data_IF_480275328428
#
_entry.id   IF_480275328428
#
_cell.length_a   1.000
_cell.length_b   1.000
_cell.length_c   1.000
_cell.angle_alpha   90.00
_cell.angle_beta   90.00
_cell.angle_gamma   90.00
#
_symmetry.space_group_name_H-M   'P 1'
#
loop_
_entity.id
_entity.type
_entity.pdbx_description
1 polymer ?
#
# COMPACT_ATOMS: atom_id res chain seq x y z
N UNK A 1 -9.05 15.13 -8.15
CA UNK A 1 -8.77 14.10 -7.51
C UNK A 1 -9.75 14.40 -6.13
N UNK A 2 -11.02 13.47 -6.18
CA UNK A 2 -11.53 13.50 -5.73
C UNK A 2 -10.96 12.49 -4.24
N UNK A 3 -10.36 13.04 -3.32
CA UNK A 3 -9.82 12.35 -2.37
C UNK A 3 -11.30 11.42 -1.14
N UNK A 4 -10.61 10.14 -1.12
CA UNK A 4 -12.32 9.73 -0.04
C UNK A 4 -11.67 10.28 1.42
N UNK A 5 -12.79 11.38 1.51
CA UNK A 5 -12.39 11.15 3.04
C UNK A 5 -13.18 10.04 4.32
N UNK A 6 -12.45 9.06 4.18
CA UNK A 6 -12.82 8.45 5.44
C UNK A 6 -12.64 9.06 7.10
N UNK A 7 -12.40 10.47 6.84
CA UNK A 7 -12.09 11.15 8.22
C UNK A 7 -13.37 12.07 8.22
N UNK A 8 -14.44 11.71 9.00
CA UNK A 8 -15.87 12.64 9.85
C UNK A 8 -14.84 13.90 9.91
N UNK A 9 -15.14 15.50 9.34
CA UNK A 9 -14.92 16.12 9.78
C UNK A 9 -16.00 16.60 10.69
N UNK A 10 -15.23 16.21 12.11
CA UNK A 10 -16.33 16.97 13.61
C UNK A 10 -15.87 18.46 13.62
N UNK A 11 -16.94 19.31 13.72
CA UNK A 11 -17.29 20.97 14.27
C UNK A 11 -16.27 21.52 15.68
N UNK A 12 -15.86 19.70 16.45
CA UNK A 12 -14.77 19.89 17.19
C UNK A 12 -13.74 20.00 17.02
N UNK A 13 -12.91 19.40 16.35
CA UNK A 13 -11.70 19.24 15.44
C UNK A 13 -11.62 21.12 14.43
N UNK A 14 -12.55 21.70 14.19
CA UNK A 14 -12.30 22.76 13.88
C UNK A 14 -12.16 24.29 14.03
N UNK A 15 -11.44 25.24 13.29
CA UNK A 15 -11.59 26.40 13.57
C UNK A 15 -11.65 27.33 12.76
N UNK A 16 -12.65 28.64 12.91
CA UNK A 16 -13.01 29.66 11.83
C UNK A 16 -11.41 29.79 11.14
N UNK A 17 -11.43 30.02 10.07
CA UNK A 17 -10.27 30.59 9.62
C UNK A 17 -10.68 31.62 8.24
N UNK A 18 -9.61 32.37 8.14
CA UNK A 18 -9.74 33.92 6.94
C UNK A 18 -8.76 33.08 5.89
N UNK A 19 -10.36 33.23 4.57
CA UNK A 19 -9.01 33.24 3.16
C UNK A 19 -10.00 33.35 1.93
N UNK A 20 -8.29 34.44 1.49
CA UNK A 20 -8.93 35.76 0.29
C UNK A 20 -9.34 34.35 -0.75
N UNK A 21 -10.66 35.41 -1.60
CA UNK A 21 -11.55 34.10 -2.80
C UNK A 21 -10.45 35.20 -3.71
N UNK A 22 -11.04 34.56 -4.96
CA UNK A 22 -10.21 35.26 -6.16
C UNK A 22 -10.54 36.45 -6.86
N UNK A 23 -11.24 36.99 -5.93
CA UNK A 23 -11.96 38.38 -6.12
C UNK A 23 -11.50 39.39 -5.02
N UNK A 24 -10.26 38.59 -4.46
CA UNK A 24 -9.98 39.20 -3.22
C UNK A 24 -10.35 39.77 -2.29
N UNK A 25 -11.32 39.72 -1.75
CA UNK A 25 -12.63 39.48 -0.76
C UNK A 25 -12.27 38.52 0.25
N UNK A 26 -12.35 38.83 1.30
CA UNK A 26 -12.36 38.24 2.60
C UNK A 26 -13.28 36.84 2.94
N UNK A 27 -13.19 35.88 3.19
CA UNK A 27 -14.21 34.61 3.49
C UNK A 27 -13.60 34.09 4.97
N UNK A 28 -14.60 33.45 4.92
CA UNK A 28 -14.38 32.69 6.92
C UNK A 28 -15.22 31.17 5.91
N UNK A 29 -14.53 30.39 6.60
CA UNK A 29 -15.32 29.73 7.01
C UNK A 29 -14.54 28.56 7.82
N UNK A 30 -15.32 26.99 8.49
CA UNK A 30 -14.58 26.29 9.46
C UNK A 30 -13.34 25.31 8.40
N UNK A 31 -12.17 25.58 9.12
CA UNK A 31 -11.10 24.21 8.17
C UNK A 31 -10.79 23.56 9.54
N UNK A 32 -10.69 22.13 9.12
CA UNK A 32 -10.61 20.92 9.78
C UNK A 32 -8.96 21.43 10.27
N UNK A 33 -8.62 20.91 11.36
CA UNK A 33 -7.37 21.33 12.27
C UNK A 33 -6.84 19.45 11.97
N UNK A 34 -7.51 18.53 11.62
CA UNK A 34 -6.76 17.53 11.24
C UNK A 34 -6.58 17.40 9.80
N UNK A 35 -7.41 17.35 8.89
CA UNK A 35 -7.03 17.34 6.88
C UNK A 35 -6.77 18.79 6.10
N UNK A 36 -7.22 19.75 7.31
CA UNK A 36 -7.05 21.01 6.42
C UNK A 36 -8.30 21.60 5.65
N UNK A 37 -9.34 21.04 5.54
CA UNK A 37 -10.23 20.72 4.33
C UNK A 37 -11.13 21.93 4.98
N UNK A 38 -12.02 22.20 4.24
CA UNK A 38 -13.06 23.43 5.00
C UNK A 38 -14.56 22.22 5.04
N UNK A 39 -15.02 22.63 6.75
CA UNK A 39 -15.99 21.66 6.92
C UNK A 39 -17.40 22.72 7.09
N UNK A 40 -17.07 23.57 6.36
CA UNK A 40 -18.73 24.54 6.52
C UNK A 40 -19.03 25.44 4.98
N UNK A 41 -19.59 25.62 4.61
CA UNK A 41 -20.35 26.57 3.12
C UNK A 41 -19.23 27.78 3.78
N UNK A 42 -18.87 28.97 3.07
CA UNK A 42 -18.47 30.40 3.48
C UNK A 42 -19.89 31.02 4.66
N UNK A 43 -19.27 31.35 5.57
CA UNK A 43 -20.14 31.98 6.80
C UNK A 43 -20.25 33.64 6.33
N UNK A 44 -21.37 34.07 6.76
CA UNK A 44 -21.68 35.52 6.47
C UNK A 44 -20.69 36.04 7.42
N UNK A 45 -20.70 37.27 7.18
CA UNK A 45 -20.17 38.35 8.23
C UNK A 45 -20.58 38.77 9.52
N UNK A 46 -21.87 38.02 9.43
CA UNK A 46 -23.12 38.42 10.59
C UNK A 46 -23.27 37.34 11.47
N UNK A 47 -22.05 36.06 11.19
CA UNK A 47 -22.26 34.55 11.87
C UNK A 47 -21.65 34.48 12.95
N UNK A 48 -23.06 34.63 13.74
CA UNK A 48 -22.74 34.66 15.18
C UNK A 48 -20.88 33.87 16.01
N UNK A 49 -20.51 32.99 15.31
CA UNK A 49 -19.31 32.53 15.21
C UNK A 49 -18.49 33.51 15.21
N UNK A 50 -18.04 34.43 13.64
CA UNK A 50 -17.47 35.52 13.77
C UNK A 50 -17.73 36.52 14.40
N UNK A 51 -18.45 36.48 15.08
CA UNK A 51 -18.90 37.51 15.75
C UNK A 51 -18.23 38.07 17.05
N UNK A 52 -18.49 36.93 17.37
CA UNK A 52 -17.35 36.25 18.99
C UNK A 52 -16.13 36.08 19.05
N UNK A 53 -15.70 35.81 18.10
CA UNK A 53 -14.00 34.73 17.97
C UNK A 53 -13.42 36.31 18.27
N UNK A 54 -12.89 36.50 19.58
CA UNK A 54 -11.93 37.22 19.65
C UNK A 54 -10.34 37.54 18.49
N UNK A 55 -9.90 36.42 17.80
CA UNK A 55 -9.10 36.29 16.62
C UNK A 55 -9.58 35.45 15.47
N UNK A 56 -9.39 35.77 14.36
CA UNK A 56 -9.57 34.95 13.03
C UNK A 56 -8.37 34.64 12.78
N UNK A 57 -7.40 33.51 12.69
CA UNK A 57 -6.01 33.34 11.66
C UNK A 57 -6.26 33.14 10.11
N UNK A 58 -5.43 33.13 9.52
CA UNK A 58 -5.24 33.09 8.13
C UNK A 58 -5.84 31.24 8.10
N UNK A 59 -6.19 30.81 6.85
CA UNK A 59 -6.23 29.83 6.11
C UNK A 59 -4.81 29.12 6.62
N UNK A 60 -5.06 28.17 6.76
CA UNK A 60 -3.75 26.74 7.25
C UNK A 60 -4.14 25.99 5.86
N UNK A 61 -2.65 26.52 5.04
CA UNK A 61 -2.51 25.64 3.49
C UNK A 61 -1.65 23.86 4.07
N UNK A 62 -1.00 24.38 4.99
CA UNK A 62 0.03 23.32 5.05
C UNK A 62 -0.99 22.01 5.66
N UNK A 63 -2.00 22.41 6.77
CA UNK A 63 -2.59 20.80 6.98
C UNK A 63 -3.12 20.16 6.41
N UNK A 64 -3.62 20.39 5.32
CA UNK A 64 -3.83 19.92 4.39
C UNK A 64 -2.80 18.52 3.20
N UNK A 65 -1.57 19.42 3.09
CA UNK A 65 -0.53 18.65 2.52
C UNK A 65 0.20 18.02 3.60
N UNK A 66 0.26 18.38 5.13
CA UNK A 66 0.94 17.15 6.19
C UNK A 66 -0.40 16.36 6.28
N UNK A 67 -1.35 16.45 6.02
CA UNK A 67 -2.16 15.46 5.97
C UNK A 67 -2.40 14.42 4.89
N UNK A 68 -1.97 14.72 3.51
CA UNK A 68 -1.64 13.71 2.14
C UNK A 68 -0.35 13.23 3.08
N UNK A 69 0.78 13.86 2.87
CA UNK A 69 2.00 12.92 3.20
C UNK A 69 1.67 12.11 4.36
N UNK A 70 1.42 12.26 5.22
CA UNK A 70 1.18 11.39 6.39
C UNK A 70 -0.10 9.77 6.18
N UNK A 71 -0.76 10.05 5.70
CA UNK A 71 -2.04 9.45 4.83
C UNK A 71 -0.80 8.45 3.83
N UNK A 72 -0.19 9.22 3.19
CA UNK A 72 0.88 7.75 2.05
C UNK A 72 2.01 7.21 2.52
N UNK A 73 2.16 8.10 3.92
CA UNK A 73 4.11 7.62 4.30
C UNK A 73 3.05 6.46 5.31
N UNK A 74 1.55 6.58 5.71
CA UNK A 74 1.33 4.95 6.66
C UNK A 74 0.64 4.33 5.98
N UNK A 75 0.09 4.60 4.50
CA UNK A 75 -0.29 3.65 3.31
C UNK A 75 0.94 2.65 3.30
N UNK A 76 2.34 3.43 2.43
CA UNK A 76 3.38 3.15 2.26
C UNK A 76 3.73 2.22 3.59
N UNK A 77 3.83 2.20 5.03
CA UNK A 77 4.05 1.75 6.11
C UNK A 77 3.54 0.48 6.07
N UNK A 78 2.33 0.21 6.14
CA UNK A 78 0.87 -0.66 6.01
C UNK A 78 1.56 -1.75 5.42
N UNK A 79 1.44 -1.76 4.17
CA UNK A 79 1.93 -2.39 2.94
C UNK A 79 3.77 -3.16 3.17
N UNK A 80 4.51 -2.36 3.71
CA UNK A 80 5.78 -2.74 4.13
C UNK A 80 5.12 -4.05 4.77
N UNK A 81 5.03 -3.63 6.35
CA UNK A 81 4.44 -4.67 7.00
C UNK A 81 3.31 -5.85 6.56
N UNK A 82 2.64 -5.72 5.67
CA UNK A 82 2.05 -6.94 5.19
C UNK A 82 2.77 -7.74 4.48
N UNK A 83 3.48 -7.19 3.48
CA UNK A 83 4.58 -7.91 3.12
C UNK A 83 5.64 -8.76 3.77
N UNK A 84 6.48 -8.02 4.63
CA UNK A 84 7.05 -8.53 5.77
C UNK A 84 6.62 -9.96 6.56
N UNK A 85 5.44 -9.86 7.24
CA UNK A 85 4.24 -10.91 7.00
C UNK A 85 4.45 -11.56 6.62
N UNK A 86 3.66 -11.18 5.09
CA UNK A 86 3.37 -12.70 4.40
C UNK A 86 5.04 -13.69 4.01
N UNK A 87 6.12 -12.95 3.93
CA UNK A 87 7.34 -13.32 3.65
C UNK A 87 7.90 -14.58 4.69
N UNK A 88 7.75 -13.86 6.44
CA UNK A 88 8.01 -14.14 7.35
C UNK A 88 6.96 -16.02 6.86
N UNK A 89 5.83 -15.86 7.12
CA UNK A 89 4.95 -17.06 6.69
C UNK A 89 5.42 -17.65 5.63
N UNK A 90 5.33 -17.36 4.48
CA UNK A 90 6.24 -18.32 3.34
C UNK A 90 7.36 -18.61 3.68
N UNK A 91 8.49 -18.27 4.08
CA UNK A 91 9.17 -18.91 4.61
C UNK A 91 9.83 -20.10 6.28
N UNK A 92 8.28 -19.90 6.52
CA UNK A 92 8.10 -20.96 7.56
C UNK A 92 7.43 -21.99 6.71
N UNK A 93 6.58 -21.96 5.94
CA UNK A 93 5.80 -22.60 4.87
C UNK A 93 7.23 -23.60 4.44
N UNK A 94 7.98 -22.82 3.94
CA UNK A 94 9.15 -23.68 3.24
C UNK A 94 10.18 -24.68 3.56
N UNK A 95 10.12 -24.47 5.18
CA UNK A 95 10.60 -25.04 6.02
C UNK A 95 10.28 -25.94 6.96
N UNK A 96 8.57 -26.09 6.09
CA UNK A 96 7.66 -27.20 6.89
C UNK A 96 7.90 -28.55 6.73
N UNK A 97 7.25 -29.66 6.85
CA UNK A 97 7.41 -30.96 6.57
C UNK A 97 6.70 -31.02 5.32
N UNK A 98 5.62 -30.32 4.94
CA UNK A 98 4.30 -30.43 4.07
C UNK A 98 4.81 -29.75 2.72
N UNK A 99 5.37 -28.83 2.57
CA UNK A 99 6.26 -27.99 2.16
C UNK A 99 7.40 -29.54 1.21
N UNK A 100 8.12 -29.92 2.15
CA UNK A 100 9.22 -30.92 1.48
C UNK A 100 8.12 -32.38 1.20
N UNK A 101 7.57 -32.63 1.54
CA UNK A 101 6.59 -33.83 0.81
C UNK A 101 6.23 -33.28 -0.27
N UNK A 102 5.80 -31.91 -0.69
CA UNK A 102 5.35 -31.58 -1.88
C UNK A 102 6.62 -31.53 -3.05
N UNK A 103 7.49 -30.71 -2.81
CA UNK A 103 8.69 -30.47 -3.28
C UNK A 103 9.53 -32.07 -3.60
N UNK A 104 9.36 -33.05 -3.33
CA UNK A 104 9.71 -34.73 -2.90
C UNK A 104 8.93 -35.04 -4.47
N UNK A 105 7.58 -35.03 -4.33
CA UNK A 105 6.29 -34.94 -5.19
C UNK A 105 6.87 -35.07 -6.75
N UNK A 106 7.21 -33.32 -6.50
CA UNK A 106 7.08 -32.55 -7.62
C UNK A 106 8.00 -32.84 -8.51
N UNK A 107 9.42 -33.25 -7.92
CA UNK A 107 10.50 -33.52 -8.24
C UNK A 107 10.89 -35.29 -8.48
N UNK A 108 9.74 -35.90 -8.34
CA UNK A 108 9.59 -37.62 -8.50
C UNK A 108 9.09 -38.13 -9.72
N UNK A 109 7.75 -36.56 -9.85
CA UNK A 109 6.87 -36.82 -10.82
C UNK A 109 7.81 -35.86 -12.27
N UNK A 110 8.80 -35.27 -12.09
CA UNK A 110 9.34 -34.76 -13.17
C UNK A 110 11.44 -34.03 -12.96
N UNK A 111 11.83 -35.99 -13.12
CA UNK A 111 13.22 -35.83 -12.46
C UNK A 111 13.85 -34.96 -13.53
N UNK A 112 13.75 -34.27 -14.62
CA UNK A 112 14.05 -33.58 -15.77
C UNK A 112 14.17 -32.15 -15.75
N UNK A 113 14.74 -31.07 -15.11
CA UNK A 113 14.36 -29.82 -15.17
C UNK A 113 13.11 -29.45 -16.38
N UNK A 114 12.43 -28.74 -15.80
CA UNK A 114 11.33 -27.91 -16.76
C UNK A 114 11.50 -26.94 -17.85
N UNK A 115 12.68 -26.07 -17.10
CA UNK A 115 13.40 -25.18 -17.90
C UNK A 115 14.39 -25.55 -18.83
N UNK A 116 14.98 -25.87 -18.45
CA UNK A 116 16.44 -26.63 -19.59
C UNK A 116 16.24 -27.73 -20.11
N UNK A 117 15.30 -28.86 -19.67
CA UNK A 117 15.05 -30.16 -20.37
C UNK A 117 16.21 -31.18 -20.61
N UNK A 118 17.39 -30.64 -19.77
CA UNK A 118 18.90 -31.30 -19.93
C UNK A 118 19.41 -31.44 -18.59
N UNK A 119 19.31 -30.88 -17.87
CA UNK A 119 19.73 -31.21 -16.21
C UNK A 119 18.55 -32.16 -15.19
N UNK A 120 18.80 -33.23 -13.92
CA UNK A 120 18.29 -32.87 -13.14
C UNK A 120 17.45 -32.27 -12.17
N UNK A 121 16.47 -32.39 -12.04
CA UNK A 121 15.43 -31.25 -11.05
C UNK A 121 15.80 -30.85 -9.72
N UNK A 122 16.30 -30.04 -8.95
CA UNK A 122 16.67 -30.65 -7.75
C UNK A 122 15.88 -29.67 -7.04
N UNK A 123 14.94 -28.40 -7.27
CA UNK A 123 14.05 -27.80 -6.36
C UNK A 123 12.91 -27.82 -6.87
N UNK A 124 11.77 -27.80 -6.19
CA UNK A 124 10.57 -27.16 -7.07
C UNK A 124 9.85 -25.79 -6.97
N UNK A 125 9.50 -25.19 -7.78
CA UNK A 125 9.31 -23.77 -8.13
C UNK A 125 7.94 -23.39 -8.20
N UNK A 126 7.27 -22.47 -7.24
CA UNK A 126 5.58 -22.15 -7.07
C UNK A 126 5.32 -21.75 -8.96
N UNK A 127 4.40 -21.47 -9.34
CA UNK A 127 4.41 -20.87 -10.89
C UNK A 127 3.16 -19.68 -10.26
N UNK A 128 2.44 -19.83 -9.68
CA UNK A 128 1.84 -19.02 -8.72
C UNK A 128 2.01 -19.18 -7.43
N UNK A 129 1.43 -17.67 -6.39
CA UNK A 129 1.57 -17.88 -5.48
C UNK A 129 0.05 -18.00 -4.51
N UNK A 130 -0.88 -18.32 -5.44
CA UNK A 130 -2.07 -17.90 -4.79
C UNK A 130 -3.03 -18.92 -3.44
N UNK A 131 -2.40 -19.97 -3.69
CA UNK A 131 -2.60 -21.27 -3.22
C UNK A 131 -1.41 -21.80 -2.10
N UNK A 132 -0.41 -20.60 -1.46
CA UNK A 132 0.64 -21.29 -0.67
C UNK A 132 0.11 -22.04 0.31
N UNK A 133 0.49 -23.24 0.31
CA UNK A 133 0.22 -24.21 2.02
C UNK A 133 -0.88 -25.34 1.52
N UNK A 134 -1.51 -24.78 0.17
CA UNK A 134 -2.33 -25.85 -0.35
C UNK A 134 -2.34 -25.89 -1.99
N UNK A 135 -1.25 -25.68 -2.30
CA UNK A 135 -0.85 -26.08 -3.83
C UNK A 135 -1.35 -27.39 -4.30
N UNK A 136 -1.80 -27.36 -5.59
CA UNK A 136 -1.82 -28.31 -6.64
C UNK A 136 -0.66 -28.64 -7.17
N UNK A 137 -0.11 -29.81 -7.38
CA UNK A 137 0.49 -30.15 -7.84
C UNK A 137 1.08 -29.61 -9.30
N UNK A 138 0.04 -29.46 -9.97
CA UNK A 138 0.54 -28.64 -11.13
C UNK A 138 0.32 -26.97 -11.01
N UNK A 139 0.38 -26.55 -9.59
CA UNK A 139 0.64 -24.84 -9.80
C UNK A 139 2.53 -25.32 -9.17
N UNK A 140 3.40 -26.30 -9.71
CA UNK A 140 4.66 -26.28 -8.75
C UNK A 140 5.16 -26.90 -10.28
N UNK A 141 6.45 -26.29 -10.52
CA UNK A 141 7.75 -26.91 -11.59
C UNK A 141 8.71 -27.52 -10.95
N UNK A 142 9.05 -28.36 -11.36
CA UNK A 142 10.82 -29.13 -11.09
C UNK A 142 11.97 -27.89 -11.75
N UNK A 143 12.50 -27.64 -11.27
CA UNK A 143 13.99 -27.27 -11.58
C UNK A 143 15.44 -27.42 -11.18
N UNK A 144 16.29 -27.52 -12.12
CA UNK A 144 17.35 -27.24 -11.42
C UNK A 144 18.09 -25.78 -10.95
N UNK A 145 18.95 -25.90 -10.33
CA UNK A 145 19.40 -24.40 -9.46
C UNK A 145 19.29 -23.22 -10.60
N UNK A 146 20.28 -23.68 -11.23
CA UNK A 146 20.25 -22.86 -12.93
C UNK A 146 19.13 -22.42 -12.95
N UNK A 147 18.24 -22.72 -13.51
CA UNK A 147 16.87 -22.40 -13.71
C UNK A 147 15.84 -21.65 -12.96
N UNK A 148 16.09 -22.48 -11.58
CA UNK A 148 15.21 -21.73 -10.55
C UNK A 148 15.80 -20.32 -10.35
N UNK A 149 17.06 -20.30 -9.86
CA UNK A 149 17.99 -18.37 -9.85
C UNK A 149 17.92 -18.01 -10.83
N UNK A 150 17.80 -18.06 -12.26
CA UNK A 150 17.36 -17.43 -13.49
C UNK A 150 15.93 -16.76 -13.22
N UNK A 151 15.06 -17.43 -13.15
CA UNK A 151 13.85 -17.15 -12.81
C UNK A 151 13.46 -16.57 -12.16
N UNK A 152 14.20 -16.13 -10.40
CA UNK A 152 14.09 -15.48 -9.17
C UNK A 152 15.14 -14.11 -9.89
N UNK A 153 15.78 -13.98 -10.42
CA UNK A 153 16.33 -13.01 -11.04
C UNK A 153 15.66 -12.06 -12.23
N UNK A 154 14.83 -12.89 -13.22
CA UNK A 154 14.04 -12.14 -14.33
C UNK A 154 12.78 -12.05 -13.63
N UNK A 155 12.07 -12.50 -12.36
CA UNK A 155 11.37 -11.63 -11.43
C UNK A 155 11.75 -10.39 -10.87
N UNK A 156 13.05 -10.24 -10.61
CA UNK A 156 13.78 -9.07 -10.15
C UNK A 156 13.55 -8.14 -10.68
N UNK A 157 13.97 -8.33 -11.76
CA UNK A 157 13.98 -7.30 -12.99
C UNK A 157 12.38 -6.75 -13.34
N UNK A 158 11.67 -7.56 -13.56
CA UNK A 158 10.25 -7.38 -14.15
C UNK A 158 10.03 -6.05 -12.99
N UNK A 159 10.12 -6.46 -11.36
CA UNK A 159 9.57 -5.79 -10.43
C UNK A 159 10.75 -4.14 -10.29
N UNK A 160 11.70 -4.53 -10.80
CA UNK A 160 12.50 -2.82 -10.60
C UNK A 160 11.95 -2.36 -12.29
N UNK A 161 11.66 -2.91 -13.14
CA UNK A 161 11.12 -1.96 -14.49
C UNK A 161 9.72 -1.45 -13.79
N UNK A 162 8.80 -2.06 -12.93
CA UNK A 162 7.58 -1.99 -13.03
C UNK A 162 7.65 -0.42 -11.79
N UNK A 163 8.58 -0.36 -10.96
CA UNK A 163 8.63 0.79 -9.65
C UNK A 163 9.08 1.66 -10.27
N UNK A 164 10.20 2.05 -11.62
CA UNK A 164 10.40 3.00 -12.35
C UNK A 164 9.03 3.97 -13.02
N UNK A 165 8.26 3.39 -13.02
CA UNK A 165 6.92 3.86 -13.47
C UNK A 165 6.71 4.63 -12.48
#
# INVERSE_FOLDING_TARGET
>A
MTFDHNHLCERGFSQIRKKTDTLNRDIYMWQCLTCGQPNSNILPYNDPDIVKAESIGPWDETLQQKWADDFVANAVRQNKDENKIWCDNYNTYLASPEWRAKSVAVRARDPICQGCRQNFSEQAHHVTYRNVGQEFLFELIALCTKCHDRLHDLKKAQNARYNRK
#
